data_IF_967563333341
#
_entry.id   IF_967563333341
#
_cell.length_a   1.000
_cell.length_b   1.000
_cell.length_c   1.000
_cell.angle_alpha   90.00
_cell.angle_beta   90.00
_cell.angle_gamma   90.00
#
_symmetry.space_group_name_H-M   'P 1'
#
loop_
_entity.id
_entity.type
_entity.pdbx_description
1 polymer ?
#
# COMPACT_ATOMS: atom_id res chain seq x y z
N UNK A 1 0.33 -4.10 -27.49
CA UNK A 1 -0.55 -4.30 -26.09
C UNK A 1 -0.09 -3.18 -24.89
N UNK A 2 -0.35 -2.71 -24.13
CA UNK A 2 -0.31 -1.63 -23.02
C UNK A 2 0.78 -2.59 -22.32
N UNK A 3 1.69 -2.26 -21.75
CA UNK A 3 2.52 -2.58 -20.90
C UNK A 3 2.26 -2.77 -19.12
N UNK A 4 2.55 -3.87 -18.57
CA UNK A 4 1.61 -4.15 -17.79
C UNK A 4 2.63 -3.15 -16.55
N UNK A 5 1.83 -2.61 -15.26
CA UNK A 5 2.41 -2.05 -14.31
C UNK A 5 3.78 -3.19 -13.69
N UNK A 6 4.81 -2.14 -13.17
CA UNK A 6 5.98 -3.11 -12.64
C UNK A 6 6.24 -2.48 -11.52
N UNK A 7 6.06 -2.95 -10.43
CA UNK A 7 6.34 -2.76 -8.98
C UNK A 7 7.40 -3.08 -8.57
N UNK A 8 8.19 -1.76 -8.30
CA UNK A 8 10.00 -2.04 -7.18
C UNK A 8 9.87 -1.63 -5.92
N UNK A 9 9.59 -2.67 -5.10
CA UNK A 9 9.69 -2.86 -3.88
C UNK A 9 10.91 -4.31 -3.21
N UNK A 10 10.58 -4.58 -2.10
CA UNK A 10 10.81 -5.73 -1.27
C UNK A 10 9.90 -6.71 -1.27
N UNK A 11 10.06 -7.67 -0.96
CA UNK A 11 8.85 -8.57 -0.74
C UNK A 11 8.14 -9.18 0.42
N UNK A 12 7.30 -8.00 0.75
CA UNK A 12 6.76 -7.65 1.61
C UNK A 12 5.72 -6.44 1.44
N UNK A 13 4.48 -6.67 2.29
CA UNK A 13 3.48 -5.37 2.40
C UNK A 13 4.23 -4.45 2.09
N UNK A 14 4.32 -3.16 3.18
CA UNK A 14 5.40 -2.30 3.64
C UNK A 14 4.44 -1.16 3.25
N UNK A 15 4.82 -0.09 2.14
CA UNK A 15 4.04 0.98 1.41
C UNK A 15 3.23 0.28 -0.13
N UNK A 16 3.80 -0.68 -0.53
CA UNK A 16 3.21 -1.01 -1.76
C UNK A 16 1.98 -2.31 -1.61
N UNK A 17 1.80 -2.39 -0.46
CA UNK A 17 0.64 -3.19 -0.40
C UNK A 17 -0.91 -2.57 -0.79
N UNK A 18 -0.80 -1.08 -0.21
CA UNK A 18 -2.46 -0.43 -0.40
C UNK A 18 -2.65 -0.53 -2.63
N UNK A 19 -1.18 -0.19 -2.93
CA UNK A 19 -1.26 0.16 -4.96
C UNK A 19 -1.51 -1.06 -5.33
N UNK A 20 -0.84 -2.60 -4.68
CA UNK A 20 -1.36 -4.04 -4.81
C UNK A 20 -2.88 -4.63 -5.12
N UNK A 21 -3.33 -3.78 -4.14
CA UNK A 21 -5.03 -3.74 -3.78
C UNK A 21 -5.54 -3.20 -4.93
N UNK A 22 -5.25 -1.75 -5.08
CA UNK A 22 -5.87 -1.23 -5.88
C UNK A 22 -5.99 -1.34 -7.46
N UNK A 23 -4.52 -1.70 -8.05
CA UNK A 23 -4.45 -2.29 -9.28
C UNK A 23 -5.27 -3.86 -9.57
N UNK A 24 -5.29 -4.70 -8.56
CA UNK A 24 -6.00 -6.31 -8.21
C UNK A 24 -7.54 -5.77 -8.58
N UNK A 25 -8.09 -4.58 -7.12
CA UNK A 25 -9.61 -4.47 -7.36
C UNK A 25 -9.54 -3.92 -8.61
N UNK A 26 -9.31 -3.20 -9.54
CA UNK A 26 -9.16 -2.93 -10.78
C UNK A 26 -8.86 -3.38 -12.08
N UNK A 27 -8.74 -4.65 -11.62
CA UNK A 27 -8.67 -5.99 -12.42
C UNK A 27 -7.26 -5.63 -13.22
N UNK A 28 -6.41 -5.14 -13.06
CA UNK A 28 -5.44 -4.80 -13.11
C UNK A 28 -4.28 -5.83 -13.46
N UNK A 29 -3.72 -6.45 -14.36
CA UNK A 29 -2.51 -7.53 -13.96
C UNK A 29 -0.96 -6.64 -13.80
N UNK A 30 -0.36 -7.19 -12.86
CA UNK A 30 1.22 -6.35 -12.82
C UNK A 30 2.38 -7.22 -12.50
N UNK A 31 3.31 -7.14 -12.74
CA UNK A 31 4.40 -7.77 -12.42
C UNK A 31 5.50 -7.04 -11.12
N UNK A 32 5.95 -7.70 -10.68
CA UNK A 32 6.93 -7.03 -9.25
C UNK A 32 8.65 -7.36 -9.90
N UNK A 33 8.91 -6.66 -9.62
CA UNK A 33 10.52 -6.27 -9.31
C UNK A 33 10.91 -6.33 -8.12
N UNK A 34 11.44 -7.83 -7.35
CA UNK A 34 12.00 -7.66 -6.10
C UNK A 34 13.23 -7.05 -5.92
N UNK A 35 13.13 -6.13 -4.92
CA UNK A 35 14.69 -5.86 -4.40
C UNK A 35 14.82 -6.86 -3.23
N UNK A 36 16.18 -7.60 -3.66
CA UNK A 36 16.89 -8.64 -2.50
C UNK A 36 18.02 -7.94 -1.38
N UNK A 37 18.75 -7.02 -2.11
CA UNK A 37 19.26 -6.73 -1.45
C UNK A 37 19.88 -4.72 -1.43
N UNK A 38 20.74 -4.12 -0.53
CA UNK A 38 21.00 -2.82 -0.97
C UNK A 38 21.23 -2.43 -2.28
N UNK A 39 22.53 -3.38 -2.76
CA UNK A 39 22.79 -2.89 -4.22
C UNK A 39 21.89 -2.78 -4.96
N UNK A 40 20.77 -3.89 -5.02
CA UNK A 40 19.69 -3.59 -6.04
C UNK A 40 19.09 -2.23 -5.62
N UNK A 41 18.57 -1.94 -4.91
CA UNK A 41 18.24 -0.22 -4.46
C UNK A 41 19.09 0.95 -4.74
N UNK A 42 20.42 0.49 -4.95
CA UNK A 42 21.46 1.31 -5.15
C UNK A 42 21.52 1.30 -7.00
N UNK A 43 21.27 0.33 -7.50
CA UNK A 43 21.17 0.56 -9.10
C UNK A 43 20.14 1.51 -9.42
N UNK A 44 19.09 1.40 -8.97
CA UNK A 44 17.29 2.25 -9.12
C UNK A 44 18.13 3.41 -8.71
N UNK A 45 18.96 3.76 -7.57
CA UNK A 45 19.39 5.21 -7.62
C UNK A 45 20.01 5.85 -8.48
N UNK A 46 21.10 4.77 -8.68
CA UNK A 46 22.60 5.00 -9.74
C UNK A 46 21.62 5.15 -11.26
N UNK A 47 20.99 4.44 -11.49
CA UNK A 47 20.08 4.58 -12.51
C UNK A 47 18.98 5.32 -13.01
N UNK A 48 19.05 6.53 -12.19
CA UNK A 48 18.14 7.91 -12.32
C UNK A 48 16.85 7.46 -11.72
N UNK A 49 16.48 5.89 -11.74
CA UNK A 49 15.09 6.01 -11.65
C UNK A 49 13.95 6.66 -10.16
N UNK A 50 14.77 7.19 -8.90
CA UNK A 50 14.17 7.13 -8.55
C UNK A 50 14.29 8.65 -7.86
N UNK A 51 13.58 10.04 -7.61
CA UNK A 51 13.38 10.77 -8.04
C UNK A 51 13.79 11.14 -6.25
N UNK A 52 13.48 10.94 -5.25
CA UNK A 52 13.81 10.84 -4.30
C UNK A 52 14.64 9.69 -3.51
N UNK A 53 15.17 8.80 -4.47
CA UNK A 53 16.18 7.62 -3.34
C UNK A 53 15.28 6.53 -3.09
N UNK A 54 13.75 6.56 -2.99
CA UNK A 54 13.08 5.49 -2.32
C UNK A 54 12.35 5.42 -2.95
N UNK A 55 11.40 4.19 -2.49
CA UNK A 55 10.70 3.29 -2.86
C UNK A 55 9.31 3.58 -2.24
N UNK A 56 8.25 3.09 -2.59
CA UNK A 56 7.49 2.36 -3.37
C UNK A 56 8.31 3.51 -4.83
N UNK A 57 8.31 2.25 -5.98
CA UNK A 57 7.97 3.20 -6.99
C UNK A 57 7.85 1.94 -8.08
N UNK A 58 6.95 2.77 -9.34
CA UNK A 58 6.09 1.84 -10.35
C UNK A 58 6.07 2.58 -11.52
N UNK A 59 6.62 1.71 -12.68
CA UNK A 59 7.10 1.83 -14.01
C UNK A 59 5.53 1.61 -14.80
N UNK A 60 4.79 3.05 -15.40
CA UNK A 60 3.21 2.18 -15.91
C UNK A 60 3.23 3.78 -16.62
N UNK A 61 2.98 3.59 -17.96
CA UNK A 61 2.69 4.30 -19.10
C UNK A 61 3.36 5.52 -19.40
N UNK A 62 5.23 4.76 -19.36
CA UNK A 62 6.02 5.22 -19.81
C UNK A 62 7.02 6.14 -18.44
N UNK A 63 5.95 6.51 -17.61
CA UNK A 63 6.50 7.04 -16.46
C UNK A 63 6.99 6.08 -15.50
N UNK A 64 8.00 7.00 -15.23
CA UNK A 64 8.40 5.58 -13.27
C UNK A 64 7.68 6.67 -12.28
N UNK A 65 6.64 6.21 -11.73
CA UNK A 65 6.30 7.21 -10.54
C UNK A 65 7.02 6.53 -8.99
N UNK A 66 6.93 7.57 -8.07
CA UNK A 66 7.59 7.48 -7.06
C UNK A 66 6.80 7.95 -5.90
N UNK A 67 6.68 8.03 -4.67
CA UNK A 67 5.58 8.65 -3.63
C UNK A 67 4.17 7.60 -3.88
N UNK A 68 4.21 6.63 -2.43
CA UNK A 68 2.98 6.11 -2.47
C UNK A 68 1.37 6.96 -2.92
N UNK A 69 1.36 8.34 -2.62
CA UNK A 69 -0.22 8.69 -2.39
C UNK A 69 -0.19 9.76 -4.19
N UNK A 70 1.12 9.93 -4.78
CA UNK A 70 0.99 10.23 -5.88
C UNK A 70 0.91 8.79 -7.03
N UNK A 71 1.31 7.69 -6.66
CA UNK A 71 1.17 6.29 -7.50
C UNK A 71 -0.58 6.16 -7.17
N UNK A 72 -1.01 6.43 -6.16
CA UNK A 72 -2.67 5.92 -5.93
C UNK A 72 -3.38 6.60 -6.20
N UNK A 73 -3.25 7.81 -6.62
CA UNK A 73 -4.15 8.97 -6.97
C UNK A 73 -4.06 8.77 -8.26
N UNK A 74 -2.29 8.67 -9.61
CA UNK A 74 -2.71 7.99 -10.65
C UNK A 74 -4.14 7.00 -11.15
N UNK A 75 -3.22 5.80 -10.64
CA UNK A 75 -4.10 4.39 -10.29
C UNK A 75 -5.91 5.30 -10.63
N UNK A 76 -6.22 5.56 -9.04
CA UNK A 76 -7.33 5.71 -8.73
C UNK A 76 -7.76 6.36 -9.85
N UNK A 77 -7.18 7.58 -10.64
CA UNK A 77 -7.73 8.48 -11.86
C UNK A 77 -7.85 7.60 -12.69
N UNK A 78 -7.02 6.37 -13.26
CA UNK A 78 -6.81 6.24 -14.60
C UNK A 78 -7.67 4.52 -14.50
N UNK A 79 -8.24 4.54 -13.53
CA UNK A 79 -9.47 3.32 -13.51
C UNK A 79 -10.49 3.65 -12.73
N UNK A 80 -11.23 4.94 -13.03
CA UNK A 80 -12.02 5.55 -12.77
C UNK A 80 -12.52 4.96 -11.33
N UNK A 81 -12.05 5.01 -10.30
CA UNK A 81 -11.82 5.07 -8.75
C UNK A 81 -11.89 6.19 -8.04
N UNK A 82 -11.89 7.56 -8.44
CA UNK A 82 -11.48 8.85 -8.07
C UNK A 82 -12.35 9.24 -8.13
N UNK A 83 -13.73 9.39 -7.27
CA UNK A 83 -15.05 10.29 -8.17
C UNK A 83 -15.42 10.87 -9.45
N UNK A 84 -16.41 11.62 -9.65
CA UNK A 84 -17.14 11.83 -10.35
C UNK A 84 -16.67 13.52 -10.85
N UNK A 85 -16.80 14.10 -9.76
CA UNK A 85 -16.01 15.79 -9.46
C UNK A 85 -15.29 15.57 -8.10
N UNK A 86 -14.78 17.55 -8.32
CA UNK A 86 -14.10 17.53 -7.11
C UNK A 86 -14.46 17.74 -5.72
N UNK A 87 -15.86 17.24 -5.44
CA UNK A 87 -16.82 17.62 -4.09
C UNK A 87 -16.50 15.66 -3.40
N UNK A 88 -16.53 14.68 -4.54
CA UNK A 88 -16.56 13.58 -4.58
C UNK A 88 -15.27 13.22 -4.05
N UNK A 89 -14.05 13.53 -5.18
CA UNK A 89 -12.69 13.44 -5.12
C UNK A 89 -12.45 14.31 -3.29
N UNK A 90 -12.71 15.51 -3.41
CA UNK A 90 -12.16 15.84 -1.55
C UNK A 90 -12.92 14.93 -0.58
N UNK A 91 -13.83 14.49 -0.87
CA UNK A 91 -14.55 13.03 0.25
C UNK A 91 -14.04 11.98 0.20
N UNK A 92 -13.04 11.70 -0.95
CA UNK A 92 -12.08 10.62 -1.05
C UNK A 92 -11.12 11.01 -0.49
N UNK A 93 -10.27 11.82 -1.13
CA UNK A 93 -9.16 12.14 -0.37
C UNK A 93 -8.99 12.17 1.41
N UNK A 94 -10.20 13.30 1.93
CA UNK A 94 -9.81 12.81 3.70
C UNK A 94 -10.51 11.51 3.83
N UNK A 95 -11.10 10.74 3.26
CA UNK A 95 -11.12 8.92 4.15
C UNK A 95 -10.00 8.43 4.00
N UNK A 96 -8.97 8.78 2.88
CA UNK A 96 -7.87 8.30 2.28
C UNK A 96 -7.09 8.46 3.48
N UNK A 97 -6.78 9.72 3.11
CA UNK A 97 -5.76 10.31 4.02
C UNK A 97 -6.00 9.84 5.43
N UNK A 98 -7.17 10.08 6.39
CA UNK A 98 -7.30 9.84 7.58
C UNK A 98 -7.05 7.86 7.62
N UNK A 99 -8.08 6.85 6.90
CA UNK A 99 -7.06 5.73 6.63
C UNK A 99 -5.70 5.67 6.44
N UNK A 100 -4.67 6.61 5.70
CA UNK A 100 -3.10 6.39 5.84
C UNK A 100 -2.84 6.66 7.26
N UNK A 101 -3.13 7.75 7.76
CA UNK A 101 -2.55 7.81 9.43
C UNK A 101 -2.57 6.75 10.23
N UNK A 102 -3.81 5.94 10.70
CA UNK A 102 -3.92 4.92 10.85
C UNK A 102 -3.20 3.78 9.98
N UNK A 103 -2.61 3.68 9.21
CA UNK A 103 -1.93 2.89 8.35
C UNK A 103 -0.78 2.88 8.48
N UNK A 104 0.09 3.70 9.49
CA UNK A 104 0.84 4.32 9.01
C UNK A 104 1.46 3.72 10.47
N UNK A 105 0.36 4.33 11.44
CA UNK A 105 0.68 3.72 12.65
C UNK A 105 0.89 2.01 12.92
N UNK A 106 0.22 1.69 12.30
CA UNK A 106 0.18 -0.29 12.31
C UNK A 106 1.42 -0.55 11.56
N UNK A 107 1.88 0.20 10.12
CA UNK A 107 3.02 -0.11 9.65
C UNK A 107 4.02 -0.34 10.55
N UNK A 108 4.79 0.77 11.66
CA UNK A 108 5.56 1.13 12.08
C UNK A 108 5.28 0.14 13.04
N UNK A 109 4.10 -0.64 13.94
CA UNK A 109 4.26 -0.90 14.96
C UNK A 109 5.57 -1.95 15.05
N UNK A 110 5.52 -3.24 13.95
CA UNK A 110 6.93 -3.94 14.15
C UNK A 110 8.48 -3.63 14.24
N UNK A 111 8.17 -1.79 14.36
CA UNK A 111 9.86 -1.61 14.76
C UNK A 111 9.77 -0.91 15.70
N UNK A 112 8.98 -0.56 16.66
CA UNK A 112 8.63 0.01 17.84
C UNK A 112 9.45 -1.15 18.72
N UNK A 113 10.05 -0.46 19.93
CA UNK A 113 10.59 -1.48 21.04
C UNK A 113 9.24 -1.65 21.63
N UNK A 114 9.33 -2.92 22.30
CA UNK A 114 8.67 -3.87 23.16
C UNK A 114 7.46 -2.67 23.95
N UNK A 115 8.68 -1.64 25.08
CA UNK A 115 8.22 -0.57 26.02
C UNK A 115 7.39 0.59 25.08
N UNK A 116 7.80 0.64 23.76
CA UNK A 116 6.79 1.40 23.46
C UNK A 116 5.75 1.28 22.43
N UNK A 117 5.48 -0.07 22.62
CA UNK A 117 4.09 -0.53 21.64
C UNK A 117 3.21 -0.07 22.37
N UNK A 118 2.40 -0.52 23.69
CA UNK A 118 1.48 -0.10 24.23
C UNK A 118 1.22 1.45 24.24
N UNK A 119 1.89 2.57 24.88
CA UNK A 119 1.75 4.02 24.35
C UNK A 119 1.41 4.35 23.23
N UNK A 120 2.31 3.97 22.19
CA UNK A 120 1.89 4.24 20.85
C UNK A 120 0.90 3.94 20.10
N UNK A 121 -0.56 3.39 20.66
CA UNK A 121 -2.05 2.62 20.35
C UNK A 121 -3.16 3.84 20.43
N UNK A 122 -2.86 4.72 20.15
CA UNK A 122 -3.81 6.01 20.35
C UNK A 122 -5.36 5.68 20.62
N UNK A 123 -5.92 4.56 20.10
CA UNK A 123 -7.19 3.75 20.28
C UNK A 123 -7.52 3.08 21.84
N UNK A 124 -6.04 2.85 22.02
CA UNK A 124 -6.27 2.28 23.70
C UNK A 124 -6.92 3.47 24.77
N UNK A 125 -6.75 4.64 24.23
CA UNK A 125 -7.29 5.52 25.08
C UNK A 125 -8.19 6.78 24.65
N UNK A 126 -8.29 6.62 23.08
CA UNK A 126 -9.07 7.22 23.00
C UNK A 126 -10.30 6.69 22.29
N UNK A 127 -11.63 6.99 23.23
CA UNK A 127 -12.79 6.56 22.98
C UNK A 127 -13.49 6.68 21.57
N UNK A 128 -12.68 6.11 20.78
CA UNK A 128 -13.29 6.75 19.64
C UNK A 128 -14.86 6.05 19.08
N UNK A 129 -15.25 6.51 19.27
CA UNK A 129 -17.54 6.41 18.45
C UNK A 129 -17.13 6.28 17.17
N UNK A 130 -16.84 4.81 17.05
CA UNK A 130 -16.85 4.33 15.60
C UNK A 130 -18.02 5.26 14.80
N UNK A 131 -17.37 5.77 13.67
CA UNK A 131 -17.75 6.84 12.53
C UNK A 131 -19.42 6.12 11.84
N UNK A 132 -19.47 4.44 12.19
CA UNK A 132 -20.24 3.81 11.86
C UNK A 132 -20.81 2.55 12.56
N UNK A 133 -21.77 2.08 12.42
CA UNK A 133 -22.54 0.94 12.90
C UNK A 133 -21.53 -0.25 12.64
N UNK A 134 -20.70 -1.25 13.98
CA UNK A 134 -20.03 -2.13 13.64
C UNK A 134 -20.64 -3.20 12.74
N UNK A 135 -22.20 -3.29 12.88
CA UNK A 135 -22.81 -4.07 11.74
C UNK A 135 -22.94 -3.97 10.18
N UNK A 136 -22.63 -2.34 10.33
CA UNK A 136 -22.25 -1.62 8.62
C UNK A 136 -21.10 -2.09 8.39
N UNK A 137 -19.94 -2.28 9.18
CA UNK A 137 -18.35 -2.64 9.38
C UNK A 137 -18.29 -3.81 8.44
N UNK A 138 -19.16 -4.34 9.03
CA UNK A 138 -19.12 -6.06 8.77
C UNK A 138 -19.65 -6.29 7.46
N UNK A 139 -21.13 -5.91 6.98
CA UNK A 139 -22.06 -5.63 5.82
C UNK A 139 -20.93 -5.33 4.76
N UNK A 140 -20.25 -3.96 4.81
CA UNK A 140 -19.58 -3.74 3.85
C UNK A 140 -18.09 -4.39 3.75
N UNK A 141 -17.46 -4.63 4.83
CA UNK A 141 -16.57 -5.88 4.62
C UNK A 141 -16.84 -6.75 3.66
N UNK A 142 -18.56 -7.75 4.01
CA UNK A 142 -18.55 -8.49 2.89
C UNK A 142 -18.78 -8.47 2.02
N UNK A 143 -19.84 -7.16 1.68
CA UNK A 143 -19.77 -6.42 0.09
C UNK A 143 -18.38 -6.05 -0.79
N UNK A 144 -17.26 -5.60 -0.19
CA UNK A 144 -16.31 -5.28 -0.92
C UNK A 144 -15.67 -6.71 -1.61
N UNK A 145 -15.50 -7.54 -0.25
CA UNK A 145 -14.82 -9.28 -0.21
C UNK A 145 -15.18 -9.82 -1.50
N UNK A 146 -16.37 -10.04 -1.97
CA UNK A 146 -17.52 -10.49 -2.87
C UNK A 146 -17.07 -9.82 -4.34
N UNK A 147 -16.51 -8.53 -4.51
CA UNK A 147 -16.15 -8.41 -5.73
C UNK A 147 -15.53 -9.29 -6.39
N UNK A 148 -15.80 -9.62 -7.45
CA UNK A 148 -14.74 -10.64 -8.50
C UNK A 148 -13.42 -10.33 -8.29
N UNK A 149 -12.57 -9.38 -8.65
CA UNK A 149 -11.28 -9.09 -8.62
C UNK A 149 -10.79 -9.19 -7.78
N UNK A 150 -11.64 -8.52 -6.45
CA UNK A 150 -11.03 -8.69 -4.43
C UNK A 150 -11.31 -9.93 -4.25
N UNK A 151 -12.28 -10.76 -4.67
CA UNK A 151 -12.18 -12.20 -4.39
C UNK A 151 -11.15 -13.10 -4.89
N UNK A 152 -10.63 -12.59 -6.25
CA UNK A 152 -9.78 -13.69 -6.70
C UNK A 152 -7.99 -13.18 -6.05
N UNK A 153 -7.56 -11.56 -5.63
CA UNK A 153 -7.03 -11.23 -4.94
C UNK A 153 -7.11 -11.94 -3.33
N UNK A 154 -8.30 -12.27 -2.65
CA UNK A 154 -7.80 -12.74 -1.49
C UNK A 154 -7.43 -14.19 -1.45
N UNK A 155 -7.85 -15.04 -2.80
CA UNK A 155 -7.31 -16.63 -2.75
C UNK A 155 -5.24 -16.53 -2.64
N UNK A 156 -5.20 -17.91 -2.36
CA UNK A 156 -4.28 -18.25 -2.34
C UNK A 156 -3.51 -18.11 -3.63
N UNK A 157 -2.12 -17.76 -3.48
CA UNK A 157 -1.55 -17.61 -4.67
C UNK A 157 -1.56 -16.39 -5.46
N UNK A 158 -2.28 -15.38 -4.94
CA UNK A 158 -2.32 -13.85 -5.30
C UNK A 158 -0.95 -12.95 -4.82
N UNK A 159 -0.58 -11.63 -5.55
CA UNK A 159 0.40 -11.36 -5.51
C UNK A 159 0.42 -10.21 -4.18
N UNK A 160 -1.02 -10.69 -3.30
CA UNK A 160 -1.02 -10.30 -1.72
C UNK A 160 -0.07 -10.71 -0.72
N UNK A 161 0.66 -10.02 0.27
CA UNK A 161 1.25 -10.38 0.80
C UNK A 161 1.14 -10.54 1.80
N UNK A 162 1.72 -11.61 2.79
CA UNK A 162 1.38 -11.88 4.36
C UNK A 162 1.96 -10.72 5.23
N UNK A 163 1.32 -10.80 6.02
CA UNK A 163 2.22 -9.77 7.65
C UNK A 163 3.44 -9.71 7.52
N UNK A 164 3.92 -8.90 7.97
CA UNK A 164 5.71 -8.89 8.42
C UNK A 164 6.10 -9.82 9.55
N UNK A 165 6.99 -11.10 8.83
CA UNK A 165 7.69 -11.94 10.27
C UNK A 165 9.04 -10.92 10.38
N UNK A 166 9.78 -11.73 11.28
CA UNK A 166 10.92 -11.23 11.55
C UNK A 166 11.91 -11.47 10.54
N UNK A 167 11.96 -12.20 9.82
CA UNK A 167 12.94 -12.33 8.56
C UNK A 167 12.83 -11.68 7.27
N UNK A 168 11.05 -11.10 7.16
CA UNK A 168 11.25 -9.85 5.87
C UNK A 168 11.32 -8.29 7.32
N UNK A 169 11.28 -8.51 8.28
CA UNK A 169 11.77 -7.08 9.04
C UNK A 169 13.55 -7.29 8.46
N UNK A 170 13.99 -8.16 8.96
CA UNK A 170 15.41 -8.30 8.51
C UNK A 170 15.87 -8.22 7.39
N UNK A 171 15.60 -8.55 6.33
CA UNK A 171 15.42 -8.45 4.96
C UNK A 171 15.36 -6.53 4.59
N UNK A 172 14.31 -5.63 5.40
CA UNK A 172 14.18 -4.43 5.16
C UNK A 172 15.06 -3.59 6.21
N UNK A 173 15.64 -3.94 6.95
CA UNK A 173 16.56 -3.37 7.53
C UNK A 173 17.83 -3.64 7.11
N UNK A 174 18.25 -4.74 6.10
CA UNK A 174 19.70 -4.70 5.28
C UNK A 174 19.31 -4.12 3.90
N UNK A 175 18.24 -4.11 3.37
CA UNK A 175 17.92 -3.14 2.52
C UNK A 175 18.26 -1.63 2.48
N UNK A 176 17.03 -1.36 3.78
CA UNK A 176 17.13 0.32 3.70
C UNK A 176 17.89 0.63 4.73
N UNK A 177 19.13 0.18 4.94
CA UNK A 177 19.97 0.21 6.04
C UNK A 177 19.75 1.01 7.21
N UNK A 178 18.76 0.50 7.78
CA UNK A 178 17.36 1.29 9.52
C UNK A 178 17.55 -0.03 10.57
#
# INVERSE_FOLDING_TARGET
MAEKPKLHYYNARGRMESIRWLLAAAGVEFEEKFLKSAEDLDKLRNDGCLMFQQVPMVEIDGMKLVQTRAILNYLASKYNLYGKDIKERALIDMYTEGIADLGEMILLLPFCQPEEKMPKLPWSKRKLKPLFPLSWGIEFRGQISNLPTVKKFLQPGSPRKPPPDAKSLEEARKIFRF
#
